data_IF_717231856021
#
_entry.id   IF_717231856021
#
_cell.length_a   1.000
_cell.length_b   1.000
_cell.length_c   1.000
_cell.angle_alpha   90.00
_cell.angle_beta   90.00
_cell.angle_gamma   90.00
#
_symmetry.space_group_name_H-M   'P 1'
#
loop_
_entity.id
_entity.type
_entity.pdbx_description
1 polymer ?
#
# COMPACT_ATOMS: atom_id res chain seq x y z
N UNK A 1 15.88 26.32 19.48
CA UNK A 1 15.92 25.01 20.29
C UNK A 1 14.27 24.10 20.30
N UNK A 2 14.30 23.81 18.74
CA UNK A 2 12.63 23.03 18.82
C UNK A 2 12.99 22.37 17.17
N UNK A 3 14.03 21.52 17.47
CA UNK A 3 14.13 20.45 16.34
C UNK A 3 12.89 19.82 15.75
N UNK A 4 12.52 19.87 14.82
CA UNK A 4 11.08 18.95 14.32
C UNK A 4 11.25 17.61 13.75
N UNK A 5 12.52 17.62 13.93
CA UNK A 5 12.45 15.74 13.37
C UNK A 5 12.57 14.90 14.75
N UNK A 6 12.71 14.31 15.85
CA UNK A 6 12.89 13.90 16.38
C UNK A 6 11.50 12.79 16.49
N UNK A 7 10.39 13.45 15.98
CA UNK A 7 8.92 12.93 15.97
C UNK A 7 8.79 12.08 14.72
N UNK A 8 9.17 12.74 13.66
CA UNK A 8 8.91 12.04 12.36
C UNK A 8 9.55 10.46 12.02
N UNK A 9 11.28 10.38 12.52
CA UNK A 9 11.54 9.50 12.52
C UNK A 9 11.24 8.31 13.42
N UNK A 10 10.65 8.29 14.23
CA UNK A 10 10.19 7.49 15.33
C UNK A 10 8.62 7.18 14.75
N UNK A 11 7.77 8.22 14.34
CA UNK A 11 6.67 7.50 13.90
C UNK A 11 7.26 6.67 12.81
N UNK A 12 7.88 6.94 11.55
CA UNK A 12 8.48 6.12 10.37
C UNK A 12 8.98 4.90 10.83
N UNK A 13 9.58 4.50 12.36
CA UNK A 13 9.86 3.57 12.71
C UNK A 13 9.09 2.66 13.48
N UNK A 14 8.00 3.23 13.94
CA UNK A 14 6.83 2.71 14.24
C UNK A 14 5.53 2.15 13.18
N UNK A 15 5.42 2.77 12.46
CA UNK A 15 5.01 2.47 11.20
C UNK A 15 5.81 1.35 10.51
N UNK A 16 6.73 1.66 10.69
CA UNK A 16 7.70 0.72 9.36
C UNK A 16 7.34 -1.04 10.58
N UNK A 17 7.82 -0.93 11.83
CA UNK A 17 7.33 -2.50 12.40
C UNK A 17 6.42 -2.62 12.57
N UNK A 18 4.88 -1.88 12.53
CA UNK A 18 4.08 -2.09 12.86
C UNK A 18 3.38 -2.79 11.49
N UNK A 19 4.15 -1.95 9.91
CA UNK A 19 3.56 -3.03 8.62
C UNK A 19 4.16 -4.16 8.67
N UNK A 20 5.65 -4.27 9.18
CA UNK A 20 6.11 -5.87 9.08
C UNK A 20 5.19 -6.81 9.79
N UNK A 21 5.14 -6.46 10.50
CA UNK A 21 4.07 -7.29 11.35
C UNK A 21 2.57 -8.07 11.15
N UNK A 22 1.95 -6.70 10.62
CA UNK A 22 0.94 -7.00 10.02
C UNK A 22 1.38 -7.76 8.78
N UNK A 23 2.36 -7.30 8.08
CA UNK A 23 2.53 -8.02 6.75
C UNK A 23 3.07 -10.12 6.68
N UNK A 24 3.82 -10.18 7.90
CA UNK A 24 3.88 -11.47 8.33
C UNK A 24 2.98 -12.27 9.08
N UNK A 25 1.72 -11.27 9.77
CA UNK A 25 0.73 -12.14 10.30
C UNK A 25 -0.36 -12.15 8.92
N UNK A 26 0.23 -11.47 7.80
CA UNK A 26 -0.63 -11.54 6.28
C UNK A 26 -0.25 -13.19 5.76
N UNK A 27 0.90 -13.54 5.61
CA UNK A 27 1.77 -14.02 5.26
C UNK A 27 1.60 -15.48 6.03
N UNK A 28 1.41 -15.51 7.09
CA UNK A 28 1.28 -16.65 7.98
C UNK A 28 -0.25 -17.01 7.42
N UNK A 29 -1.34 -16.09 7.82
CA UNK A 29 -2.56 -16.15 7.16
C UNK A 29 -2.91 -17.08 5.63
N UNK A 30 -2.19 -16.25 4.78
CA UNK A 30 -2.63 -16.43 3.53
C UNK A 30 -1.97 -18.06 3.13
N UNK A 31 -0.92 -18.46 3.43
CA UNK A 31 0.04 -19.91 3.41
C UNK A 31 -0.14 -20.77 4.21
N UNK A 32 -0.33 -20.61 5.64
CA UNK A 32 -0.57 -21.33 6.22
C UNK A 32 -1.95 -22.50 5.97
N UNK A 33 -2.19 -23.85 6.36
CA UNK A 33 -3.22 -24.50 5.80
C UNK A 33 -3.98 -24.45 7.11
N UNK A 34 -5.47 -24.85 7.26
CA UNK A 34 -6.19 -24.39 8.40
C UNK A 34 -6.12 -24.91 9.58
N UNK A 35 -5.68 -25.96 9.21
CA UNK A 35 -5.36 -27.16 10.57
C UNK A 35 -4.54 -26.47 11.59
N UNK A 36 -3.66 -25.89 10.95
CA UNK A 36 -2.71 -24.96 11.62
C UNK A 36 -3.16 -23.92 12.64
N UNK A 37 -3.97 -22.86 11.80
CA UNK A 37 -4.83 -21.65 12.01
C UNK A 37 -5.78 -22.14 13.48
N UNK A 38 -6.30 -22.94 13.27
CA UNK A 38 -7.07 -23.78 13.88
C UNK A 38 -6.76 -24.02 15.83
N UNK A 39 -5.09 -24.70 15.36
CA UNK A 39 -4.26 -24.81 16.88
C UNK A 39 -3.73 -23.84 16.88
N UNK A 40 -3.36 -22.58 16.28
CA UNK A 40 -3.47 -21.29 16.90
C UNK A 40 -4.21 -20.48 17.55
N UNK A 41 -5.48 -20.80 17.30
CA UNK A 41 -7.18 -20.33 18.15
C UNK A 41 -7.79 -19.39 16.93
N UNK A 42 -6.86 -19.38 15.92
CA UNK A 42 -8.17 -18.51 14.70
C UNK A 42 -9.01 -19.31 14.12
N UNK A 43 -10.25 -19.39 14.67
CA UNK A 43 -11.29 -19.59 13.80
C UNK A 43 -12.00 -19.19 13.28
N UNK A 44 -12.07 -17.71 13.12
CA UNK A 44 -12.71 -17.16 12.31
C UNK A 44 -11.65 -16.03 11.39
N UNK A 45 -11.48 -16.24 10.58
CA UNK A 45 -10.60 -15.75 9.05
C UNK A 45 -11.30 -15.46 8.18
N UNK A 46 -11.43 -14.40 6.80
CA UNK A 46 -11.85 -14.43 5.79
C UNK A 46 -11.70 -15.46 4.78
N UNK A 47 -12.13 -15.19 3.85
CA UNK A 47 -12.45 -16.10 2.59
C UNK A 47 -11.06 -16.28 2.03
N UNK A 48 -10.42 -17.33 1.81
CA UNK A 48 -8.77 -17.40 1.63
C UNK A 48 -8.79 -16.58 -0.37
N UNK A 49 -9.43 -16.73 -1.24
CA UNK A 49 -9.23 -15.78 -1.88
C UNK A 49 -9.02 -14.55 -1.90
N UNK A 50 -9.12 -13.65 -0.48
CA UNK A 50 -8.83 -12.57 -0.11
C UNK A 50 -7.22 -12.36 -0.34
N UNK A 51 -6.49 -13.30 0.18
CA UNK A 51 -4.90 -13.49 -0.20
C UNK A 51 -4.24 -13.17 -1.35
N UNK A 52 -5.44 -13.34 -2.66
CA UNK A 52 -5.03 -13.23 -4.10
C UNK A 52 -5.48 -11.79 -4.04
N UNK A 53 -6.80 -11.65 -4.00
CA UNK A 53 -7.46 -10.48 -4.49
C UNK A 53 -6.45 -9.05 -3.94
N UNK A 54 -6.08 -8.96 -2.41
CA UNK A 54 -5.53 -7.97 -2.34
C UNK A 54 -3.80 -7.59 -2.56
N UNK A 55 -3.70 -8.37 -2.80
CA UNK A 55 -1.70 -7.88 -3.58
C UNK A 55 -2.35 -7.52 -5.56
N UNK A 56 -3.43 -8.49 -6.26
CA UNK A 56 -3.85 -8.26 -7.37
C UNK A 56 -4.78 -6.58 -7.37
N UNK A 57 -5.16 -6.18 -6.31
CA UNK A 57 -6.09 -5.08 -5.81
C UNK A 57 -4.72 -3.54 -6.04
N UNK A 58 -4.23 -3.88 -5.11
CA UNK A 58 -2.57 -3.07 -4.98
C UNK A 58 -2.25 -2.96 -6.36
N UNK A 59 -1.69 -3.52 -7.21
CA UNK A 59 -0.60 -3.49 -7.96
C UNK A 59 -1.82 -2.51 -9.51
N UNK A 60 -3.22 -2.93 -9.56
CA UNK A 60 -4.34 -1.87 -10.46
C UNK A 60 -4.34 -0.85 -9.50
N UNK A 61 -4.50 -0.44 -8.71
CA UNK A 61 -4.75 0.73 -7.96
C UNK A 61 -3.37 1.45 -8.14
N UNK A 62 -2.21 1.07 -8.25
CA UNK A 62 -0.70 1.62 -8.64
C UNK A 62 -1.07 2.32 -10.02
N UNK A 63 -1.20 1.31 -10.77
CA UNK A 63 -1.64 1.32 -12.44
C UNK A 63 -2.17 2.59 -12.61
N UNK A 64 -3.46 2.30 -11.84
CA UNK A 64 -4.62 3.31 -11.80
C UNK A 64 -4.26 4.88 -11.53
N UNK A 65 -3.57 5.15 -11.05
CA UNK A 65 -2.84 5.96 -10.22
C UNK A 65 -1.69 6.71 -11.06
N UNK A 66 -1.18 5.83 -11.70
CA UNK A 66 -0.11 5.73 -13.11
C UNK A 66 -0.90 6.28 -14.49
N UNK A 67 -2.15 5.73 -14.89
CA UNK A 67 -2.67 6.19 -15.94
C UNK A 67 -3.62 7.60 -15.72
N UNK A 68 -4.27 7.60 -14.31
CA UNK A 68 -5.17 9.36 -13.63
C UNK A 68 -3.92 10.39 -14.14
N UNK A 69 -2.75 10.23 -13.32
CA UNK A 69 -1.35 11.32 -13.68
C UNK A 69 -1.29 11.48 -14.86
N UNK A 70 -1.03 10.67 -15.33
CA UNK A 70 -0.86 11.06 -17.36
C UNK A 70 -1.70 11.59 -17.92
N UNK A 71 -3.24 11.15 -17.19
CA UNK A 71 -4.25 11.69 -18.18
C UNK A 71 -4.43 13.45 -17.94
N UNK A 72 -4.07 13.66 -16.21
CA UNK A 72 -4.29 14.96 -15.86
C UNK A 72 -2.88 15.92 -16.22
N UNK A 73 -2.19 15.03 -16.19
CA UNK A 73 -0.42 16.05 -17.14
C UNK A 73 -1.04 16.12 -18.89
N UNK A 74 -1.51 15.76 -19.75
CA UNK A 74 -2.08 15.63 -20.96
C UNK A 74 -3.20 17.03 -20.80
N UNK A 75 -4.01 16.91 -19.73
CA UNK A 75 -5.17 17.85 -19.73
C UNK A 75 -4.42 19.16 -19.26
N UNK A 76 -3.61 19.21 -18.01
CA UNK A 76 -3.21 20.54 -18.05
C UNK A 76 -1.65 20.83 -18.78
N UNK A 77 -1.72 19.89 -20.17
CA UNK A 77 -0.33 20.74 -20.88
C UNK A 77 -0.81 21.81 -21.67
N UNK A 78 -0.35 23.04 -21.56
CA UNK A 78 -0.69 24.32 -22.51
C UNK A 78 -0.40 23.88 -24.22
N UNK A 79 -1.24 24.97 -25.04
CA UNK A 79 -0.81 23.88 -26.77
C UNK A 79 1.15 24.69 -26.90
N UNK A 80 1.37 24.04 -27.89
CA UNK A 80 2.14 24.28 -28.28
C UNK A 80 3.01 25.89 -28.28
N UNK A 81 2.16 26.30 -29.02
CA UNK A 81 1.89 28.17 -28.92
C UNK A 81 1.98 28.90 -27.85
N UNK A 82 1.70 28.50 -26.59
CA UNK A 82 1.50 29.60 -25.49
C UNK A 82 2.93 30.08 -25.42
N UNK A 83 2.89 31.81 -24.82
CA UNK A 83 3.97 32.12 -24.27
C UNK A 83 4.27 31.83 -23.51
N UNK A 84 4.02 31.03 -22.52
CA UNK A 84 5.08 30.37 -21.26
C UNK A 84 6.25 29.42 -21.32
N UNK A 85 6.58 29.63 -23.39
CA UNK A 85 7.42 28.52 -23.72
C UNK A 85 8.10 29.95 -24.09
N UNK A 86 8.62 30.50 -23.73
CA UNK A 86 9.50 32.12 -23.99
C UNK A 86 9.66 32.55 -23.04
#
# INVERSE_FOLDING_TARGET
PTDPAPTVESQGFVLYVGSLVAYVAYLVWAFLPEPWLEAIGIEWYPARDWALLVPSWIVMLVAFTYASYFCLNLFNTPPLSSPSLL
#
